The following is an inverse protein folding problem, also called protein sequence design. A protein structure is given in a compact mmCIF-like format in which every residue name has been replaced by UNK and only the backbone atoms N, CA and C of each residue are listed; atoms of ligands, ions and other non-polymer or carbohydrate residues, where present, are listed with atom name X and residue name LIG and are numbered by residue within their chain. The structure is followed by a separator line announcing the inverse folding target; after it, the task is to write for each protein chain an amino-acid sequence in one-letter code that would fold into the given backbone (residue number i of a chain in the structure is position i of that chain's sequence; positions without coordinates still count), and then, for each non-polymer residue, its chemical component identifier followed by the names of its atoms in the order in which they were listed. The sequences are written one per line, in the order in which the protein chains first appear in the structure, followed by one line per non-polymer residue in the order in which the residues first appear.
data_IF_978979784992
#
_entry.id   IF_978979784992
#
_cell.length_a   1.000
_cell.length_b   1.000
_cell.length_c   1.000
_cell.angle_alpha   90.00
_cell.angle_beta   90.00
_cell.angle_gamma   90.00
#
_symmetry.space_group_name_H-M   'P 1'
#
loop_
_entity.id
_entity.type
_entity.pdbx_description
1 polymer ?
#
# COMPACT_ATOMS: atom_id res chain seq x y z
N UNK A 1 -24.08 17.45 -21.38
CA UNK A 1 -23.41 17.31 -20.78
C UNK A 1 -22.94 17.94 -19.22
N UNK A 2 -23.36 19.56 -18.90
CA UNK A 2 -23.63 19.52 -17.74
C UNK A 2 -24.46 18.86 -16.79
N UNK A 3 -24.88 18.07 -17.34
CA UNK A 3 -26.75 17.73 -16.89
C UNK A 3 -26.13 16.00 -15.73
N UNK A 4 -25.70 15.36 -17.46
CA UNK A 4 -24.85 14.22 -16.80
C UNK A 4 -23.43 14.01 -15.88
N UNK A 5 -22.41 15.39 -15.74
CA UNK A 5 -21.63 14.92 -15.14
C UNK A 5 -21.72 15.48 -13.19
N UNK A 6 -22.70 16.79 -13.22
CA UNK A 6 -23.48 16.68 -12.15
C UNK A 6 -24.12 15.66 -11.58
N UNK A 7 -24.75 14.71 -12.33
CA UNK A 7 -25.39 13.76 -11.77
C UNK A 7 -24.43 12.93 -10.83
N UNK A 8 -23.25 12.36 -11.98
CA UNK A 8 -22.51 11.29 -11.81
C UNK A 8 -21.44 11.79 -10.49
N UNK A 9 -21.30 13.44 -9.84
CA UNK A 9 -20.56 13.86 -9.13
C UNK A 9 -21.77 14.28 -8.21
N UNK A 10 -23.05 14.36 -8.28
CA UNK A 10 -23.53 14.24 -6.79
C UNK A 10 -23.45 12.96 -6.06
N UNK A 11 -23.95 12.10 -7.14
CA UNK A 11 -23.66 10.46 -6.86
C UNK A 11 -22.42 9.92 -6.05
N UNK A 12 -21.60 10.46 -6.72
CA UNK A 12 -20.15 9.98 -6.21
C UNK A 12 -19.79 10.58 -4.93
N UNK A 13 -20.04 11.97 -4.63
CA UNK A 13 -20.11 12.80 -3.64
C UNK A 13 -20.94 12.46 -2.55
N UNK A 14 -22.49 11.75 -2.59
CA UNK A 14 -23.14 10.84 -1.75
C UNK A 14 -23.05 9.89 -1.63
N UNK A 15 -21.85 9.04 -2.19
CA UNK A 15 -21.61 7.54 -2.11
C UNK A 15 -21.12 7.57 -0.83
N UNK A 16 -21.38 7.20 0.51
CA UNK A 16 -20.81 7.15 1.73
C UNK A 16 -21.81 5.73 2.21
N UNK A 17 -20.67 4.53 2.13
CA UNK A 17 -20.64 3.38 2.84
C UNK A 17 -21.44 2.37 2.82
N UNK A 18 -23.00 2.11 2.18
CA UNK A 18 -23.80 1.34 2.05
C UNK A 18 -24.52 1.42 0.91
N UNK A 19 -23.86 0.42 -0.64
CA UNK A 19 -25.46 -0.10 -1.13
C UNK A 19 -26.70 1.37 -2.08
N UNK A 20 -26.06 1.87 -2.19
CA UNK A 20 -26.89 2.83 -3.73
C UNK A 20 -26.93 2.04 -5.22
N UNK A 21 -26.98 0.39 -5.10
CA UNK A 21 -26.98 -0.08 -6.12
C UNK A 21 -27.87 0.52 -6.84
N UNK A 22 -28.93 1.17 -6.89
CA UNK A 22 -30.01 1.82 -7.94
C UNK A 22 -29.75 3.16 -8.35
N UNK A 23 -28.89 3.78 -7.78
CA UNK A 23 -28.48 4.94 -8.25
C UNK A 23 -27.42 4.82 -9.25
N UNK A 24 -26.37 3.40 -9.38
CA UNK A 24 -24.97 3.52 -9.85
C UNK A 24 -25.93 2.78 -10.85
N UNK A 25 -26.90 1.83 -11.05
CA UNK A 25 -27.53 1.27 -11.75
C UNK A 25 -28.39 2.43 -12.78
N UNK A 26 -28.94 3.43 -12.45
CA UNK A 26 -29.50 4.75 -12.96
C UNK A 26 -28.46 5.26 -13.48
N UNK A 27 -26.99 5.26 -13.47
CA UNK A 27 -25.97 5.89 -13.99
C UNK A 27 -25.78 4.89 -15.35
N UNK A 28 -25.38 3.92 -14.90
CA UNK A 28 -25.11 3.00 -16.34
C UNK A 28 -26.45 2.77 -17.17
N UNK A 29 -27.51 3.01 -17.13
CA UNK A 29 -28.83 2.90 -17.57
C UNK A 29 -28.96 3.75 -18.36
N UNK A 30 -28.55 5.10 -18.17
CA UNK A 30 -28.82 6.27 -18.72
C UNK A 30 -27.61 7.01 -19.85
N UNK A 31 -26.12 6.56 -19.32
CA UNK A 31 -25.21 7.36 -20.25
C UNK A 31 -24.55 6.16 -20.70
N UNK A 32 -24.02 6.25 -21.85
CA UNK A 32 -23.31 5.19 -21.95
C UNK A 32 -22.30 5.28 -21.58
N UNK A 33 -21.06 3.67 -21.41
CA UNK A 33 -19.83 3.65 -20.92
C UNK A 33 -18.80 4.83 -21.27
N UNK A 34 -18.83 5.15 -22.43
CA UNK A 34 -17.43 6.34 -22.97
C UNK A 34 -18.25 8.04 -22.29
N UNK A 35 -19.14 7.90 -22.28
CA UNK A 35 -19.73 9.56 -21.68
C UNK A 35 -18.97 9.13 -19.48
N UNK A 36 -19.51 8.23 -19.38
CA UNK A 36 -19.41 7.29 -17.73
C UNK A 36 -17.53 7.72 -17.73
N UNK A 37 -17.15 6.74 -18.32
CA UNK A 37 -15.72 6.63 -18.48
C UNK A 37 -14.98 8.03 -18.64
N UNK A 38 -15.43 8.90 -19.38
CA UNK A 38 -15.09 10.32 -19.35
C UNK A 38 -15.10 11.40 -18.20
N UNK A 39 -16.64 11.45 -17.61
CA UNK A 39 -16.79 11.66 -16.52
C UNK A 39 -15.72 10.90 -15.17
N UNK A 40 -15.81 9.64 -14.80
CA UNK A 40 -14.96 9.52 -14.16
C UNK A 40 -13.31 10.07 -14.57
N UNK A 41 -12.88 9.83 -15.53
CA UNK A 41 -11.34 10.10 -15.45
C UNK A 41 -11.28 11.50 -15.06
N UNK A 42 -12.42 12.55 -15.75
CA UNK A 42 -12.67 13.88 -14.80
C UNK A 42 -12.45 14.43 -13.93
N UNK A 43 -13.64 13.52 -12.66
CA UNK A 43 -13.18 13.21 -11.84
C UNK A 43 -12.02 12.83 -10.97
N UNK A 44 -11.25 11.79 -11.64
CA UNK A 44 -9.97 11.78 -10.74
C UNK A 44 -9.04 12.42 -11.13
N UNK A 45 -8.74 13.18 -11.75
CA UNK A 45 -8.16 14.66 -12.46
C UNK A 45 -8.38 15.60 -11.47
N UNK A 46 -9.50 15.89 -10.28
CA UNK A 46 -10.20 16.99 -9.65
C UNK A 46 -8.55 17.36 -8.64
N UNK A 47 -8.56 18.18 -8.02
CA UNK A 47 -8.03 18.49 -7.50
C UNK A 47 -8.21 18.58 -6.25
N UNK A 48 -9.89 18.19 -5.67
CA UNK A 48 -10.27 17.98 -4.54
C UNK A 48 -9.78 16.08 -4.17
N UNK A 49 -9.20 16.20 -3.34
CA UNK A 49 -9.07 14.78 -2.55
C UNK A 49 -9.96 13.69 -2.37
N UNK A 50 -11.01 14.81 -1.86
CA UNK A 50 -12.33 13.73 -1.45
C UNK A 50 -12.92 13.24 -2.74
N UNK A 51 -13.16 13.98 -3.99
CA UNK A 51 -14.01 13.72 -5.18
C UNK A 51 -12.80 13.02 -5.61
N UNK A 52 -11.27 12.81 -5.29
CA UNK A 52 -10.64 11.69 -6.49
C UNK A 52 -10.75 10.21 -5.44
N UNK A 53 -10.33 10.08 -4.21
CA UNK A 53 -11.14 9.06 -3.10
C UNK A 53 -12.30 8.54 -3.42
N UNK A 54 -13.61 9.44 -3.46
CA UNK A 54 -14.62 8.57 -3.93
C UNK A 54 -15.08 7.77 -5.22
N UNK A 55 -14.33 9.00 -6.05
CA UNK A 55 -14.20 8.39 -7.46
C UNK A 55 -13.17 6.92 -7.58
N UNK A 56 -12.43 6.74 -6.95
CA UNK A 56 -11.76 5.65 -6.86
C UNK A 56 -12.48 4.50 -6.20
N UNK A 57 -12.83 4.70 -4.91
CA UNK A 57 -13.88 3.99 -4.41
C UNK A 57 -14.97 3.50 -5.39
N UNK A 58 -15.75 4.64 -6.32
CA UNK A 58 -16.72 3.86 -6.92
C UNK A 58 -16.40 2.97 -7.98
N UNK A 59 -15.09 3.36 -8.81
CA UNK A 59 -13.93 2.19 -9.65
C UNK A 59 -14.02 0.93 -9.05
N UNK A 60 -13.66 0.46 -7.73
CA UNK A 60 -13.50 -0.24 -7.07
C UNK A 60 -14.84 -1.51 -6.98
N UNK A 61 -15.68 -0.27 -6.48
CA UNK A 61 -17.40 -1.25 -6.24
C UNK A 61 -17.95 -1.40 -7.98
N UNK A 62 -17.84 -0.94 -9.25
CA UNK A 62 -17.97 -1.39 -9.66
C UNK A 62 -17.61 -2.33 -10.66
N UNK A 63 -15.90 -2.44 -10.47
CA UNK A 63 -15.40 -3.52 -10.93
C UNK A 63 -15.24 -4.87 -10.10
N UNK A 64 -15.48 -4.66 -8.91
CA UNK A 64 -14.97 -5.76 -7.56
C UNK A 64 -16.52 -6.25 -7.08
N UNK A 65 -17.66 -5.32 -6.75
CA UNK A 65 -18.47 -5.85 -6.62
C UNK A 65 -19.44 -6.08 -7.69
N UNK A 66 -19.83 -5.63 -8.35
CA UNK A 66 -20.87 -4.98 -9.48
C UNK A 66 -20.74 -6.29 -11.14
N UNK A 67 -19.57 -5.74 -11.73
CA UNK A 67 -19.46 -6.15 -13.11
C UNK A 67 -19.36 -7.89 -13.18
N UNK A 68 -19.36 -8.30 -12.50
CA UNK A 68 -19.56 -10.14 -12.23
C UNK A 68 -20.34 -11.09 -11.49
N UNK A 69 -21.15 -9.35 -11.43
CA UNK A 69 -22.61 -10.18 -10.75
C UNK A 69 -23.95 -9.36 -11.25
N UNK A 70 -23.99 -8.66 -12.04
CA UNK A 70 -24.80 -8.26 -12.70
C UNK A 70 -24.97 -7.53 -13.72
N UNK A 71 -25.36 -8.39 -14.94
CA UNK A 71 -25.60 -7.87 -16.57
C UNK A 71 -25.60 -6.74 -16.86
N UNK A 72 -25.65 -5.69 -16.01
CA UNK A 72 -26.11 -4.23 -16.27
C UNK A 72 -24.70 -3.65 -16.43
N UNK A 73 -23.70 -3.93 -15.55
CA UNK A 73 -22.20 -3.35 -14.91
C UNK A 73 -21.16 -4.69 -15.66
N UNK A 74 -21.60 -5.35 -16.70
CA UNK A 74 -20.80 -6.37 -17.52
C UNK A 74 -20.13 -5.99 -18.35
N UNK A 75 -20.72 -4.84 -19.23
CA UNK A 75 -19.81 -3.95 -20.20
C UNK A 75 -18.23 -3.24 -19.76
N UNK A 76 -18.87 -2.88 -18.86
CA UNK A 76 -17.71 -2.15 -17.27
C UNK A 76 -16.52 -2.78 -17.44
N UNK A 77 -16.98 -3.85 -16.85
CA UNK A 77 -15.89 -5.01 -16.25
C UNK A 77 -15.25 -4.99 -17.34
N UNK A 78 -15.57 -5.71 -18.35
CA UNK A 78 -14.69 -5.96 -19.86
C UNK A 78 -14.38 -4.66 -20.63
N UNK A 79 -14.67 -3.81 -20.28
CA UNK A 79 -13.70 -2.43 -20.94
C UNK A 79 -12.69 -1.89 -20.16
N UNK A 80 -12.57 -2.02 -18.64
CA UNK A 80 -11.94 -1.31 -17.72
C UNK A 80 -10.11 -1.63 -17.81
N UNK A 81 -10.03 -3.17 -18.56
CA UNK A 81 -8.77 -2.89 -18.03
C UNK A 81 -7.67 -2.53 -19.34
N UNK A 82 -8.61 -2.19 -20.32
CA UNK A 82 -8.23 -1.24 -21.69
C UNK A 82 -8.51 0.23 -21.49
N UNK A 83 -9.23 0.91 -20.43
CA UNK A 83 -9.91 2.03 -20.17
C UNK A 83 -9.23 3.22 -20.07
N UNK A 84 -9.54 4.20 -20.56
CA UNK A 84 -8.90 5.75 -20.16
C UNK A 84 -8.89 5.83 -18.34
N UNK A 85 -9.81 4.91 -18.06
CA UNK A 85 -9.78 5.03 -16.44
C UNK A 85 -8.23 4.28 -15.62
N UNK A 86 -8.04 3.55 -16.29
CA UNK A 86 -6.70 2.55 -15.89
C UNK A 86 -5.33 3.45 -16.08
N UNK A 87 -5.36 4.21 -17.60
CA UNK A 87 -4.66 4.92 -17.78
C UNK A 87 -4.33 6.28 -16.39
N UNK A 88 -5.58 6.85 -16.45
CA UNK A 88 -6.03 8.07 -15.63
C UNK A 88 -5.18 7.80 -13.66
N UNK A 89 -5.39 6.21 -13.71
CA UNK A 89 -5.12 5.77 -12.73
C UNK A 89 -3.45 5.50 -12.23
N UNK A 90 -3.00 4.99 -13.43
CA UNK A 90 -1.86 5.51 -13.48
C UNK A 90 -0.52 6.19 -13.79
N UNK A 91 -1.51 7.34 -14.22
CA UNK A 91 -0.81 9.16 -13.72
C UNK A 91 -0.73 9.56 -12.66
N UNK A 92 -1.68 9.58 -11.76
CA UNK A 92 -2.22 9.42 -10.44
C UNK A 92 -0.99 9.15 -9.78
N UNK A 93 -0.25 7.64 -9.88
CA UNK A 93 0.72 7.30 -9.69
C UNK A 93 1.75 8.25 -9.44
N UNK A 94 1.86 9.51 -9.88
CA UNK A 94 2.74 10.36 -9.51
C UNK A 94 2.58 11.49 -9.08
N UNK A 95 1.44 11.33 -8.94
CA UNK A 95 0.70 12.92 -7.92
C UNK A 95 1.15 13.44 -6.89
N UNK A 96 1.23 14.41 -6.79
CA UNK A 96 1.96 15.57 -5.89
C UNK A 96 1.65 15.30 -4.45
N UNK A 97 -0.27 14.45 -4.39
CA UNK A 97 -1.31 14.09 -3.10
C UNK A 97 -0.65 12.98 -3.04
N UNK A 98 0.23 12.91 -1.87
CA UNK A 98 0.36 11.16 -1.65
C UNK A 98 -1.30 10.42 -1.02
N UNK A 99 -2.04 11.04 -0.71
CA UNK A 99 -3.48 10.67 -0.55
C UNK A 99 -4.13 9.61 -1.79
N UNK A 100 -4.04 10.68 -2.80
CA UNK A 100 -4.11 10.64 -4.22
C UNK A 100 -3.60 9.48 -4.78
N UNK A 101 -2.20 9.33 -4.49
CA UNK A 101 -1.38 8.29 -5.14
C UNK A 101 -1.56 6.99 -4.11
N UNK A 102 -1.77 6.96 -2.89
CA UNK A 102 -2.18 5.54 -1.95
C UNK A 102 -3.90 5.31 -2.87
N UNK A 103 -4.53 6.32 -3.41
CA UNK A 103 -5.82 5.86 -3.64
C UNK A 103 -5.89 4.77 -4.69
N UNK A 104 -4.68 5.77 -5.84
CA UNK A 104 -4.57 4.98 -7.19
C UNK A 104 -3.86 3.81 -7.18
N UNK A 105 -2.57 3.57 -6.23
CA UNK A 105 -2.20 2.17 -5.97
C UNK A 105 -3.13 0.87 -5.50
N UNK A 106 -3.83 1.36 -4.53
CA UNK A 106 -5.14 0.63 -4.20
C UNK A 106 -6.29 0.01 -5.04
N UNK A 107 -6.61 1.59 -6.32
CA UNK A 107 -7.51 1.44 -6.97
C UNK A 107 -7.24 0.16 -8.29
N UNK A 108 -5.88 0.05 -8.76
CA UNK A 108 -4.90 -0.36 -9.11
C UNK A 108 -4.89 -1.89 -8.78
N UNK A 109 -4.76 -2.29 -7.99
CA UNK A 109 -4.14 -3.16 -6.88
C UNK A 109 -5.65 -3.88 -7.03
N UNK A 110 -6.31 -3.58 -6.17
CA UNK A 110 -7.90 -4.34 -6.26
C UNK A 110 -8.87 -4.58 -7.19
N UNK A 111 -8.56 -3.84 -8.55
CA UNK A 111 -9.03 -4.45 -9.66
C UNK A 111 -8.65 -5.01 -10.58
N UNK A 112 -7.19 -5.39 -9.91
CA UNK A 112 -6.95 -6.64 -10.83
C UNK A 112 -6.01 -6.08 -11.89
N UNK A 113 -5.75 -5.04 -12.03
CA UNK A 113 -4.95 -4.29 -13.39
C UNK A 113 -3.48 -4.19 -13.73
N UNK A 114 -3.11 -5.77 -13.89
CA UNK A 114 -2.21 -6.59 -14.17
C UNK A 114 -1.53 -5.50 -15.21
N UNK A 115 -1.54 -5.46 -16.39
CA UNK A 115 -1.57 -4.56 -17.16
C UNK A 115 -0.83 -2.98 -16.68
N UNK A 116 -1.01 -2.68 -15.35
CA UNK A 116 -0.28 -1.52 -14.76
C UNK A 116 0.76 -1.73 -13.99
N UNK A 117 1.68 -2.92 -14.00
CA UNK A 117 2.37 -3.13 -13.32
C UNK A 117 3.86 -2.23 -14.06
N UNK A 118 3.56 -2.64 -14.71
CA UNK A 118 4.92 -1.40 -15.58
C UNK A 118 4.99 -0.10 -14.85
N UNK A 119 3.56 0.21 -14.75
CA UNK A 119 3.35 1.79 -14.08
C UNK A 119 3.63 1.61 -12.74
N UNK A 120 3.08 0.73 -12.38
CA UNK A 120 3.79 0.49 -11.10
C UNK A 120 5.16 0.21 -10.26
N UNK A 121 6.07 -0.58 -10.95
CA UNK A 121 7.10 -0.59 -10.91
C UNK A 121 8.29 1.19 -11.30
N UNK A 122 7.63 1.76 -12.35
CA UNK A 122 7.62 2.96 -12.61
C UNK A 122 7.89 4.24 -11.00
N UNK A 123 6.62 4.13 -10.77
CA UNK A 123 5.81 4.48 -9.50
C UNK A 123 6.70 3.79 -8.36
N UNK A 124 7.19 3.33 -7.85
CA UNK A 124 8.11 2.42 -6.79
C UNK A 124 9.94 3.29 -6.71
N UNK A 125 10.29 2.96 -8.67
CA UNK A 125 11.42 4.18 -8.06
C UNK A 125 11.51 5.18 -8.06
N UNK A 126 10.30 6.17 -8.83
CA UNK A 126 10.48 7.42 -8.38
C UNK A 126 9.59 7.59 -6.89
N UNK A 127 9.02 6.97 -5.95
CA UNK A 127 8.54 7.53 -4.70
C UNK A 127 9.44 6.51 -3.59
N UNK A 128 10.07 5.89 -3.82
CA UNK A 128 10.99 5.33 -3.08
C UNK A 128 12.06 5.65 -2.37
N UNK A 129 12.41 7.21 -2.68
CA UNK A 129 13.48 8.34 -1.81
C UNK A 129 12.25 9.31 -1.80
N UNK A 130 11.05 9.48 -1.79
CA UNK A 130 10.14 10.44 -1.86
C UNK A 130 9.35 10.85 -0.87
N UNK A 131 8.52 9.39 -0.51
CA UNK A 131 7.34 8.61 0.16
C UNK A 131 8.33 7.36 0.74
N UNK A 132 8.91 7.03 1.31
CA UNK A 132 8.83 5.80 1.86
C UNK A 132 8.00 5.19 2.68
N UNK A 133 6.90 5.68 3.21
CA UNK A 133 6.22 5.06 3.92
C UNK A 133 4.97 4.84 2.75
N UNK A 134 4.62 4.64 1.92
CA UNK A 134 4.04 4.77 0.57
C UNK A 134 4.36 3.06 -0.04
N UNK A 135 6.00 2.50 0.20
CA UNK A 135 6.20 1.82 -0.06
C UNK A 135 5.86 0.61 0.00
N UNK A 136 5.31 0.14 1.28
CA UNK A 136 4.81 -1.50 2.06
C UNK A 136 3.61 -1.17 1.26
N UNK A 137 2.82 -0.53 0.93
CA UNK A 137 1.00 -0.33 0.28
C UNK A 137 1.47 -0.88 -1.16
N UNK A 138 2.51 0.23 -1.98
CA UNK A 138 2.88 -0.46 -3.37
C UNK A 138 3.02 -1.48 -3.69
N UNK A 139 4.17 -2.24 -2.58
CA UNK A 139 4.56 -3.61 -2.60
C UNK A 139 3.65 -4.51 -2.45
N UNK A 140 2.91 -4.34 -1.55
CA UNK A 140 2.14 -5.35 -1.27
C UNK A 140 0.66 -5.17 -2.91
N UNK A 141 0.73 -4.38 -2.99
CA UNK A 141 -0.63 -4.64 -3.50
C UNK A 141 0.29 -5.06 -5.45
N UNK A 142 1.52 -4.58 -5.41
CA UNK A 142 2.66 -5.46 -6.82
C UNK A 142 2.52 -6.68 -6.62
N UNK A 143 2.88 -7.24 -5.03
CA UNK A 143 2.61 -8.97 -4.79
C UNK A 143 1.44 -9.56 -5.50
N UNK A 144 0.12 -8.57 -5.10
CA UNK A 144 -1.01 -9.29 -5.16
C UNK A 144 -1.49 -9.73 -6.70
N UNK A 145 -0.42 -8.22 -7.89
CA UNK A 145 -0.63 -8.39 -9.18
C UNK A 145 0.11 -9.31 -9.71
N UNK A 146 1.22 -10.00 -8.85
CA UNK A 146 2.13 -11.22 -9.54
C UNK A 146 3.63 -10.81 -10.01
N UNK A 147 4.05 -9.79 -9.13
CA UNK A 147 5.12 -9.23 -9.53
C UNK A 147 6.80 -10.32 -9.37
N UNK A 148 6.89 -10.47 -10.22
CA UNK A 148 8.39 -10.96 -10.68
C UNK A 148 9.76 -10.22 -10.48
N UNK A 149 9.81 -9.33 -10.18
CA UNK A 149 11.53 -8.55 -9.83
C UNK A 149 11.18 -8.20 -7.99
N UNK A 150 10.38 -9.13 -7.22
CA UNK A 150 10.21 -8.87 -6.13
C UNK A 150 12.00 -8.36 -5.10
N UNK A 151 12.50 -9.40 -5.94
CA UNK A 151 14.13 -9.55 -5.09
C UNK A 151 15.06 -8.13 -5.51
N UNK A 152 14.91 -7.66 -6.91
CA UNK A 152 15.39 -6.22 -7.53
C UNK A 152 15.31 -5.69 -6.34
N UNK A 153 13.84 -5.22 -6.03
CA UNK A 153 12.96 -4.26 -5.93
C UNK A 153 13.35 -3.68 -4.09
N UNK A 154 13.54 -4.91 -3.21
CA UNK A 154 14.15 -5.27 -2.25
C UNK A 154 14.94 -4.36 -1.88
N UNK A 155 16.03 -5.25 -2.77
CA UNK A 155 17.44 -4.99 -2.85
C UNK A 155 17.99 -3.87 -3.36
N UNK A 156 17.11 -2.89 -4.42
CA UNK A 156 17.22 -1.58 -4.38
C UNK A 156 16.89 -0.80 -3.35
N UNK A 157 15.86 -0.96 -2.66
CA UNK A 157 15.35 -0.42 -0.85
C UNK A 157 16.68 -0.79 0.09
N UNK A 158 17.27 -1.83 0.51
CA UNK A 158 18.40 -2.03 1.21
C UNK A 158 19.42 -1.36 0.92
N UNK A 159 19.68 -0.55 -0.46
CA UNK A 159 21.14 -0.39 -0.92
C UNK A 159 20.61 1.26 -0.51
N UNK A 160 19.41 1.94 -0.84
CA UNK A 160 19.12 3.06 -0.39
C UNK A 160 19.61 4.16 0.52
N UNK A 161 20.42 5.67 0.32
CA UNK A 161 20.96 6.51 1.27
C UNK A 161 20.17 6.55 1.86
N UNK A 162 18.59 6.90 1.94
CA UNK A 162 17.69 6.95 2.43
C UNK A 162 17.21 6.06 3.64
N UNK A 163 17.97 6.28 4.98
CA UNK A 163 17.35 5.31 6.10
C UNK A 163 15.82 4.92 6.21
N UNK A 164 14.79 5.71 5.67
CA UNK A 164 13.16 5.39 5.91
C UNK A 164 13.00 4.04 4.77
N UNK A 165 13.65 4.55 3.66
CA UNK A 165 13.60 3.54 2.78
C UNK A 165 14.27 2.19 3.47
N UNK A 166 15.06 2.35 3.72
CA UNK A 166 16.36 0.96 3.91
C UNK A 166 15.08 0.41 5.43
N UNK A 167 14.54 1.01 6.16
CA UNK A 167 13.85 0.67 6.96
C UNK A 167 12.09 0.05 6.53
N UNK A 168 11.51 0.57 5.69
CA UNK A 168 10.59 0.28 5.10
C UNK A 168 10.71 -1.20 3.85
N UNK A 169 12.07 -1.70 3.82
CA UNK A 169 12.33 -3.16 3.32
C UNK A 169 12.02 -4.26 4.62
N UNK A 170 12.69 -3.57 5.55
CA UNK A 170 12.50 -4.76 6.99
C UNK A 170 10.70 -5.27 6.81
N UNK A 171 10.09 -4.38 6.48
CA UNK A 171 8.64 -4.26 6.98
C UNK A 171 7.95 -5.73 5.99
N UNK A 172 8.59 -5.61 4.68
CA UNK A 172 8.00 -6.19 3.23
C UNK A 172 9.01 -8.31 3.59
N UNK A 173 9.79 -8.22 4.41
CA UNK A 173 9.50 -9.64 5.52
C UNK A 173 8.60 -9.63 5.97
N UNK A 174 7.87 -10.59 5.92
CA UNK A 174 6.11 -10.84 6.49
C UNK A 174 7.18 -11.96 8.09
N UNK A 175 6.89 -11.89 9.29
CA UNK A 175 6.93 -12.67 10.26
C UNK A 175 6.68 -13.73 10.35
N UNK A 176 5.69 -14.45 9.52
CA UNK A 176 4.60 -15.53 9.23
C UNK A 176 4.60 -15.76 7.99
N UNK A 177 5.64 -16.94 7.50
CA UNK A 177 5.39 -17.13 6.61
C UNK A 177 4.62 -18.65 6.60
N UNK A 178 3.59 -18.68 5.84
CA UNK A 178 1.86 -19.39 5.88
C UNK A 178 2.98 -20.79 5.41
N UNK A 179 2.72 -22.04 5.46
CA UNK A 179 2.84 -23.05 5.30
C UNK A 179 2.31 -23.93 3.96
N UNK A 180 3.60 -24.02 3.39
CA UNK A 180 3.58 -25.10 2.27
C UNK A 180 4.50 -25.01 1.38
N UNK A 181 5.72 -26.32 1.12
CA UNK A 181 6.22 -26.56 0.26
C UNK A 181 7.62 -26.16 -0.06
N UNK A 182 8.46 -26.43 -0.75
CA UNK A 182 9.61 -27.05 -0.72
C UNK A 182 10.32 -25.15 -1.16
N UNK A 183 10.56 -24.66 -2.33
CA UNK A 183 10.18 -23.48 -2.81
C UNK A 183 10.28 -22.61 -1.25
N UNK A 184 10.08 -22.66 -0.26
CA UNK A 184 10.43 -22.06 1.10
C UNK A 184 11.21 -22.04 1.83
N UNK A 185 12.56 -22.98 1.36
CA UNK A 185 13.51 -23.27 2.28
C UNK A 185 14.57 -21.82 1.19
N UNK A 186 14.48 -21.50 -0.22
CA UNK A 186 14.90 -20.61 -0.77
C UNK A 186 14.51 -19.58 -0.53
N UNK A 187 13.49 -19.09 -0.32
CA UNK A 187 12.84 -17.78 -0.06
C UNK A 187 13.19 -17.08 1.15
N UNK A 188 13.03 -18.42 2.39
CA UNK A 188 13.46 -18.08 3.32
C UNK A 188 15.09 -17.33 3.39
N UNK A 189 16.12 -18.33 2.97
CA UNK A 189 17.11 -18.40 2.96
C UNK A 189 17.75 -17.08 2.45
N UNK A 190 16.73 -16.28 1.44
CA UNK A 190 17.44 -14.69 0.64
C UNK A 190 16.67 -13.85 1.89
N UNK A 191 15.54 -14.22 2.39
CA UNK A 191 14.79 -13.15 3.87
C UNK A 191 15.98 -13.33 4.48
N UNK A 192 16.61 -14.13 5.17
CA UNK A 192 17.46 -14.48 6.36
C UNK A 192 18.95 -13.36 5.77
N UNK A 193 19.46 -13.65 4.25
CA UNK A 193 20.42 -13.24 3.92
C UNK A 193 20.66 -11.51 4.07
N UNK A 194 19.04 -11.01 3.60
CA UNK A 194 18.94 -9.60 3.86
C UNK A 194 18.73 -8.77 4.81
N UNK A 195 17.71 -9.64 5.98
CA UNK A 195 18.04 -9.50 7.21
C UNK A 195 19.22 -9.16 8.17
N UNK A 196 20.34 -10.26 7.77
CA UNK A 196 21.63 -9.99 8.30
C UNK A 196 22.43 -8.69 7.55
N UNK A 197 22.15 -8.54 7.04
CA UNK A 197 22.66 -7.11 5.76
C UNK A 197 22.28 -6.23 6.94
N UNK A 198 20.53 -6.16 6.78
CA UNK A 198 19.99 -4.86 7.34
C UNK A 198 20.27 -4.70 9.30
N UNK A 199 20.78 -6.11 9.75
CA UNK A 199 21.22 -6.40 11.47
C UNK A 199 22.35 -5.08 11.34
N UNK A 200 23.67 -4.75 10.32
CA UNK A 200 24.71 -4.07 10.39
C UNK A 200 24.39 -2.69 9.74
N UNK A 201 23.30 -2.19 9.76
CA UNK A 201 22.45 -0.67 9.22
C UNK A 201 23.39 -0.07 9.82
N UNK A 202 23.35 1.25 9.34
CA UNK A 202 24.14 2.48 10.26
C UNK A 202 22.82 2.70 11.22
N UNK A 203 21.54 2.67 10.72
CA UNK A 203 20.88 3.15 11.57
C UNK A 203 20.08 1.71 12.65
N UNK A 204 19.98 2.33 14.25
CA UNK A 204 19.97 1.62 15.11
C UNK A 204 18.49 1.19 15.25
N UNK A 205 17.43 1.63 14.75
CA UNK A 205 15.85 1.22 14.69
C UNK A 205 15.93 0.20 13.61
N UNK A 206 16.47 0.36 12.27
CA UNK A 206 16.87 -0.78 11.10
C UNK A 206 17.30 -2.00 12.08
N UNK A 207 18.66 -1.57 12.49
CA UNK A 207 18.89 -3.11 12.90
C UNK A 207 18.27 -3.53 14.13
N UNK A 208 17.98 -2.75 15.09
CA UNK A 208 16.46 -3.70 16.19
C UNK A 208 16.07 -4.89 15.47
N UNK A 209 14.77 -3.50 14.38
CA UNK A 209 13.77 -4.36 14.16
C UNK A 209 14.34 -5.73 12.99
N UNK A 210 15.69 -5.56 12.45
CA UNK A 210 15.97 -6.83 11.71
C UNK A 210 16.69 -7.84 12.33
N UNK A 211 16.90 -7.67 13.29
CA UNK A 211 17.27 -8.46 14.14
C UNK A 211 15.80 -8.89 15.16
N UNK A 212 14.93 -8.83 15.18
CA UNK A 212 13.76 -9.03 15.60
C UNK A 212 13.10 -10.39 14.65
N UNK A 213 13.22 -9.69 12.99
CA UNK A 213 12.58 -10.18 12.25
C UNK A 213 13.45 -11.87 12.10
N UNK A 214 14.80 -11.20 12.00
CA UNK A 214 15.15 -12.87 12.39
C UNK A 214 15.01 -13.76 13.21
N UNK A 215 14.74 -13.23 14.58
CA UNK A 215 14.50 -14.07 15.59
C UNK A 215 13.06 -14.44 14.90
N UNK A 216 11.90 -13.97 14.53
CA UNK A 216 10.63 -14.57 14.39
C UNK A 216 10.89 -15.45 13.31
N UNK A 217 11.74 -15.28 12.40
CA UNK A 217 12.10 -16.27 11.13
C UNK A 217 12.87 -17.82 11.94
N UNK A 218 13.70 -17.80 12.57
CA UNK A 218 14.62 -18.48 13.21
C UNK A 218 13.22 -19.20 14.11
N UNK A 219 12.52 -18.51 15.09
CA UNK A 219 11.13 -19.75 15.32
C UNK A 219 10.17 -20.30 14.84
N UNK A 220 10.15 -19.89 13.55
CA UNK A 220 9.10 -20.49 12.42
C UNK A 220 10.05 -21.69 12.10
N UNK A 221 11.62 -21.93 12.29
CA UNK A 221 12.36 -23.18 11.55
C UNK A 221 11.83 -24.07 12.75
N UNK A 222 12.46 -23.56 14.02
CA UNK A 222 11.93 -24.84 15.63
C UNK A 222 10.78 -25.04 15.93
N UNK A 223 9.78 -23.93 14.96
CA UNK A 223 8.47 -24.21 15.62
C UNK A 223 7.65 -25.72 15.67
N UNK A 224 7.88 -26.71 14.86
CA UNK A 224 7.16 -28.20 15.00
C UNK A 224 7.75 -28.50 15.76
N UNK A 225 9.14 -28.12 16.33
CA UNK A 225 9.63 -29.49 17.23
C UNK A 225 9.33 -28.58 18.50
N UNK A 226 8.72 -27.81 18.73
CA UNK A 226 8.09 -27.13 20.41
C UNK A 226 6.27 -27.86 20.36
N UNK A 227 6.32 -28.39 21.74
CA UNK A 227 5.16 -28.41 22.06
C UNK A 227 4.09 -26.79 21.87
N UNK A 228 3.07 -27.43 21.46
CA UNK A 228 1.82 -26.08 21.23
C UNK A 228 1.78 -24.83 22.66
N UNK A 229 1.63 -25.62 23.98
CA UNK A 229 2.19 -24.62 24.76
C UNK A 229 3.28 -23.93 24.63
N UNK A 230 4.29 -24.35 24.12
CA UNK A 230 6.10 -23.51 24.17
C UNK A 230 6.00 -22.52 22.38
N UNK A 231 5.19 -22.97 21.86
CA UNK A 231 5.04 -22.65 20.83
C UNK A 231 3.96 -20.56 20.93
N UNK A 232 2.97 -21.11 21.75
CA UNK A 232 2.04 -19.76 22.11
C UNK A 232 2.86 -19.09 22.70
N UNK A 233 3.72 -19.39 23.80
CA UNK A 233 4.62 -18.99 24.63
C UNK A 233 5.25 -17.59 23.86
N UNK A 234 6.54 -18.43 23.47
CA UNK A 234 7.58 -18.30 22.46
C UNK A 234 7.17 -17.29 21.30
N UNK A 235 5.80 -17.28 20.31
CA UNK A 235 5.26 -16.46 19.58
C UNK A 235 5.01 -14.99 20.82
N UNK A 236 4.13 -14.86 21.98
CA UNK A 236 4.06 -13.87 22.85
C UNK A 236 4.97 -12.88 23.18
N UNK A 237 6.15 -13.59 23.58
CA UNK A 237 7.26 -12.99 23.80
C UNK A 237 7.90 -12.45 22.78
N UNK A 238 7.95 -12.86 21.81
CA UNK A 238 8.80 -12.14 20.35
C UNK A 238 7.64 -11.27 20.07
N UNK A 239 6.43 -11.15 19.84
CA UNK A 239 5.03 -10.38 19.62
C UNK A 239 5.25 -9.21 20.71
N UNK A 240 5.47 -9.39 21.90
CA UNK A 240 5.81 -8.29 22.87
C UNK A 240 6.59 -7.54 22.68
N UNK A 241 8.13 -7.98 22.80
CA UNK A 241 9.25 -7.42 22.40
C UNK A 241 8.95 -6.90 20.91
N UNK A 242 8.42 -6.98 20.01
CA UNK A 242 8.39 -6.36 18.49
C UNK A 242 7.46 -4.68 18.87
N UNK A 243 6.36 -5.03 19.97
CA UNK A 243 5.38 -4.25 20.55
C UNK A 243 6.03 -3.15 21.02
N UNK A 244 7.56 -3.33 21.71
CA UNK A 244 8.25 -2.50 23.09
C UNK A 244 9.33 -1.82 21.95
N UNK A 245 9.57 -2.33 20.82
CA UNK A 245 10.46 -1.21 19.89
C UNK A 245 9.56 -0.32 18.76
N UNK A 246 10.06 0.63 18.75
CA UNK A 246 9.74 1.49 17.83
C UNK A 246 10.06 1.21 16.48
N UNK A 247 9.06 0.74 15.61
CA UNK A 247 9.13 -0.20 14.46
C UNK A 247 8.32 0.67 13.53
N UNK A 248 8.53 0.87 11.76
CA UNK A 248 8.37 1.27 10.72
C UNK A 248 6.97 1.75 10.39
N UNK A 249 5.87 0.75 10.72
CA UNK A 249 4.99 1.06 10.41
C UNK A 249 3.80 2.00 11.95
N UNK A 250 4.68 1.88 13.08
CA UNK A 250 4.26 2.30 14.31
C UNK A 250 4.82 4.35 13.80
N UNK A 251 5.74 4.08 13.38
CA UNK A 251 6.15 5.40 12.53
C UNK A 251 5.33 6.04 12.12
N UNK A 252 5.41 4.90 11.01
CA UNK A 252 3.92 5.61 9.47
C UNK A 252 2.66 6.09 10.14
N UNK A 253 2.18 5.00 11.28
CA UNK A 253 1.10 5.68 11.49
C UNK A 253 0.90 6.97 12.31
N UNK A 254 2.10 6.68 13.14
CA UNK A 254 1.91 8.09 13.64
C UNK A 254 2.16 9.44 12.98
N UNK A 255 3.09 9.21 11.69
CA UNK A 255 3.23 10.55 11.36
C UNK A 255 2.39 10.54 10.47
N UNK A 256 1.15 9.38 9.91
CA UNK A 256 0.24 9.98 9.04
C UNK A 256 -1.02 10.51 9.92
N UNK A 257 -1.17 10.58 11.02
CA UNK A 257 -1.36 11.28 12.52
C UNK A 257 -1.54 12.79 12.12
N UNK A 258 -0.15 12.94 12.30
CA UNK A 258 0.71 14.14 12.04
C UNK A 258 0.24 14.76 10.80
N UNK A 259 0.08 14.37 9.37
CA UNK A 259 0.19 15.16 8.36
C UNK A 259 -1.34 15.23 8.39
N UNK A 260 -2.40 14.37 8.81
CA UNK A 260 -3.82 14.74 8.75
C UNK A 260 -4.44 15.97 9.67
N UNK A 261 -3.25 15.91 10.98
CA UNK A 261 -3.47 17.20 11.72
C UNK A 261 -3.23 18.35 11.72
N UNK A 262 -2.12 18.52 10.77
CA UNK A 262 -1.47 19.18 9.95
C UNK A 262 -1.92 19.75 8.63
N UNK A 263 -3.10 19.11 8.31
CA UNK A 263 -3.47 19.06 7.03
C UNK A 263 -2.65 18.97 5.45
N UNK A 264 -1.77 18.38 5.66
CA UNK A 264 -0.67 18.18 4.63
C UNK A 264 -0.85 16.77 3.74
N UNK A 265 -0.90 17.11 2.65
CA UNK A 265 -0.95 16.07 1.64
C UNK A 265 0.41 15.82 1.07
N UNK A 266 1.26 16.07 1.49
CA UNK A 266 2.27 15.58 1.40
C UNK A 266 3.67 16.23 2.21
N UNK A 267 4.78 15.79 1.99
CA UNK A 267 6.35 15.75 2.71
C UNK A 267 7.30 15.73 1.65
N UNK A 268 8.21 16.28 2.59
CA UNK A 268 9.60 16.29 2.32
C UNK A 268 10.50 14.83 3.29
N UNK A 269 11.63 14.60 2.66
CA UNK A 269 11.98 14.09 3.66
C UNK A 269 12.91 14.63 4.40
N UNK A 270 13.32 16.09 4.47
CA UNK A 270 13.68 16.83 5.54
C UNK A 270 12.69 16.62 7.04
N UNK A 271 11.19 16.97 6.33
CA UNK A 271 9.73 17.09 6.88
C UNK A 271 10.28 16.43 8.06
N UNK A 272 10.01 14.62 7.35
CA UNK A 272 10.12 13.38 7.87
C UNK A 272 11.16 13.24 9.31
N UNK A 273 12.35 13.50 8.20
CA UNK A 273 13.56 13.06 9.53
C UNK A 273 13.02 13.99 11.07
N UNK A 274 13.15 15.44 10.12
CA UNK A 274 12.50 16.72 11.68
C UNK A 274 11.56 16.44 12.70
N UNK A 275 10.39 15.44 12.19
CA UNK A 275 9.49 15.17 12.76
C UNK A 275 10.01 13.73 13.89
N UNK A 276 10.62 12.85 13.06
CA UNK A 276 11.46 11.72 13.32
C UNK A 276 12.07 12.11 15.01
N UNK A 277 13.32 12.83 14.39
CA UNK A 277 13.94 13.52 15.54
C UNK A 277 13.28 14.36 17.13
N UNK A 278 12.54 14.81 16.66
CA UNK A 278 11.65 15.65 17.63
C UNK A 278 10.45 14.20 18.01
N UNK A 279 10.21 13.40 17.15
CA UNK A 279 9.63 12.13 18.19
C UNK A 279 10.21 11.53 19.16
N UNK A 280 11.77 11.07 18.56
CA UNK A 280 12.58 10.37 19.42
C UNK A 280 12.92 11.18 20.50
N UNK A 281 13.46 12.38 20.50
CA UNK A 281 13.69 12.88 21.93
C UNK A 281 12.21 12.91 22.83
N UNK A 282 10.75 13.51 22.72
CA UNK A 282 9.83 13.32 23.35
C UNK A 282 9.51 12.00 24.19
N UNK A 283 9.85 11.14 23.45
CA UNK A 283 9.28 9.61 23.77
C UNK A 283 10.69 8.75 24.66
N UNK A 284 11.68 9.38 24.10
CA UNK A 284 13.12 8.44 25.64
C UNK A 284 13.17 7.34 24.38
N UNK A 285 12.88 7.13 22.93
CA UNK A 285 13.62 6.21 22.66
C UNK A 285 14.90 5.97 22.48
N UNK A 286 15.84 6.76 22.80
CA UNK A 286 17.14 6.83 22.82
C UNK A 286 17.49 5.93 23.80
N UNK A 287 16.94 5.37 24.92
CA UNK A 287 17.58 5.03 26.00
C UNK A 287 17.55 3.04 25.45
N UNK A 288 17.49 2.62 24.12
CA UNK A 288 17.26 1.31 23.74
C UNK A 288 18.52 1.37 22.56
#
# INVERSE_FOLDING_TARGET
MQNSEELVQLNIQHYSYRQDLDSLLNIVNTISFSEFETILCKLLQSQDREIVSNTCFTIRDLIVCYSNRYDEFAEFGKRYPESLIVKTLESLLFSKNRYTVLDAIYTLGKTCSYSSIPALNKAFYHLKDIDPFILSRLFCEMIWLGLENFWELIYSMISSENEFTRWAAVQEFPAFIEKDGEEKSVLLDEKYKYLERLKQDSNKFIRIQAEHRCRMIEFQTVKEELSKKEQNKRRKELEKEYDSILNFETLSRIFQNYLSYKKLNNYTLTQLQDFFDYYIFFTGFYRI
#
